data_IF_266997587500
#
_entry.id   IF_266997587500
#
_cell.length_a   1.000
_cell.length_b   1.000
_cell.length_c   1.000
_cell.angle_alpha   90.00
_cell.angle_beta   90.00
_cell.angle_gamma   90.00
#
_symmetry.space_group_name_H-M   'P 1'
#
loop_
_entity.id
_entity.type
_entity.pdbx_description
1 polymer ?
#
# COMPACT_ATOMS: atom_id res chain seq x y z
N UNK A 1 24.10 -12.12 22.81
CA UNK A 1 25.17 -12.23 22.63
C UNK A 1 24.98 -13.32 21.20
N UNK A 2 25.77 -13.54 21.08
CA UNK A 2 26.09 -14.02 19.13
C UNK A 2 26.13 -15.86 20.21
N UNK A 3 25.05 -16.38 19.26
CA UNK A 3 24.93 -17.90 19.98
C UNK A 3 25.81 -18.26 18.61
N UNK A 4 26.82 -19.52 18.99
CA UNK A 4 27.67 -20.12 18.17
C UNK A 4 27.55 -21.56 18.17
N UNK A 5 26.99 -22.47 17.35
CA UNK A 5 26.88 -24.03 17.12
C UNK A 5 28.28 -24.56 18.17
N UNK A 6 28.03 -25.79 18.73
CA UNK A 6 29.49 -26.65 18.97
C UNK A 6 30.01 -26.85 17.28
N UNK A 7 30.99 -26.78 17.58
CA UNK A 7 32.15 -27.46 16.24
C UNK A 7 32.29 -29.11 16.40
N UNK A 8 32.70 -29.70 15.27
CA UNK A 8 32.79 -31.19 15.18
C UNK A 8 33.77 -31.24 15.93
N UNK A 9 35.14 -30.55 16.25
CA UNK A 9 36.30 -30.63 17.17
C UNK A 9 36.14 -30.71 18.55
N UNK A 10 34.94 -29.63 18.87
CA UNK A 10 34.28 -29.24 19.92
C UNK A 10 33.57 -30.86 20.51
N UNK A 11 32.53 -32.06 19.79
CA UNK A 11 32.00 -32.69 20.19
C UNK A 11 32.64 -33.93 20.18
N UNK A 12 34.14 -34.05 19.46
CA UNK A 12 35.32 -34.71 19.79
C UNK A 12 36.10 -35.08 21.19
N UNK A 13 36.12 -33.06 21.81
CA UNK A 13 37.09 -33.19 23.20
C UNK A 13 35.71 -33.86 24.15
N UNK A 14 34.10 -33.33 23.70
CA UNK A 14 33.24 -33.87 24.68
C UNK A 14 33.07 -35.05 24.74
N UNK A 15 32.88 -35.96 23.78
CA UNK A 15 33.59 -37.59 23.97
C UNK A 15 34.43 -38.15 24.51
N UNK A 16 35.48 -37.53 24.21
CA UNK A 16 36.81 -37.50 24.97
C UNK A 16 37.11 -37.74 26.54
N UNK A 17 36.36 -36.50 26.57
CA UNK A 17 36.06 -36.48 28.12
C UNK A 17 35.10 -36.85 29.24
N UNK A 18 33.83 -37.17 28.18
CA UNK A 18 32.78 -38.41 28.80
C UNK A 18 33.38 -39.68 28.97
N UNK A 19 34.62 -40.17 27.84
CA UNK A 19 35.13 -41.40 28.34
C UNK A 19 36.02 -41.39 29.72
N UNK A 20 36.49 -40.04 29.58
CA UNK A 20 37.17 -39.90 30.92
C UNK A 20 36.84 -39.60 32.04
N UNK A 21 35.52 -40.53 32.46
CA UNK A 21 34.51 -39.59 33.48
C UNK A 21 34.22 -38.45 34.05
N UNK A 22 34.28 -37.18 33.09
CA UNK A 22 34.01 -36.04 33.61
C UNK A 22 32.69 -35.76 33.43
N UNK A 23 32.07 -35.14 34.50
CA UNK A 23 30.57 -34.99 34.29
C UNK A 23 30.10 -33.42 33.43
N UNK A 24 28.83 -33.59 33.08
CA UNK A 24 28.44 -32.48 32.12
C UNK A 24 29.05 -30.90 32.44
N UNK A 25 28.51 -30.71 33.57
CA UNK A 25 29.35 -28.95 34.28
C UNK A 25 30.49 -28.99 33.85
N UNK A 26 31.64 -30.05 34.24
CA UNK A 26 33.14 -29.80 34.17
C UNK A 26 33.50 -29.74 33.02
N UNK A 27 32.70 -30.46 31.66
CA UNK A 27 32.92 -30.65 30.34
C UNK A 27 32.67 -28.86 29.46
N UNK A 28 31.45 -28.67 30.03
CA UNK A 28 30.68 -27.20 29.81
C UNK A 28 32.15 -26.32 30.34
N UNK A 29 32.51 -26.31 31.70
CA UNK A 29 33.95 -25.04 32.03
C UNK A 29 34.99 -25.54 31.12
N UNK A 30 35.34 -26.73 31.27
CA UNK A 30 36.90 -27.27 29.83
C UNK A 30 36.50 -26.33 28.39
N UNK A 31 35.70 -26.57 28.16
CA UNK A 31 34.99 -26.24 27.05
C UNK A 31 34.96 -24.68 27.01
N UNK A 32 34.63 -23.73 27.53
CA UNK A 32 34.16 -22.63 28.10
C UNK A 32 32.52 -22.08 27.23
N UNK A 33 31.95 -23.56 27.28
CA UNK A 33 30.05 -23.31 26.94
C UNK A 33 29.60 -23.24 27.85
N UNK A 34 28.02 -22.77 27.96
CA UNK A 34 27.21 -23.36 28.85
C UNK A 34 26.39 -24.38 29.14
N UNK A 35 26.70 -24.73 30.34
CA UNK A 35 25.93 -25.56 30.77
C UNK A 35 25.24 -26.39 30.18
N UNK A 36 23.82 -25.43 29.56
CA UNK A 36 22.90 -25.89 29.10
C UNK A 36 22.67 -26.33 27.16
N UNK A 37 24.15 -25.92 26.93
CA UNK A 37 24.85 -25.97 25.32
C UNK A 37 25.82 -27.56 25.82
N UNK A 38 25.97 -27.64 26.78
CA UNK A 38 26.44 -29.75 26.54
C UNK A 38 25.54 -30.04 27.20
N UNK A 39 24.73 -30.21 27.81
CA UNK A 39 23.75 -31.18 28.53
C UNK A 39 22.67 -31.29 26.93
N UNK A 40 22.28 -29.94 25.97
CA UNK A 40 21.56 -30.84 25.04
C UNK A 40 21.73 -31.34 24.35
N UNK A 41 23.37 -30.84 23.76
CA UNK A 41 24.34 -31.37 22.71
C UNK A 41 24.38 -33.65 22.93
N UNK A 42 24.39 -33.35 24.35
CA UNK A 42 24.70 -35.12 24.92
C UNK A 42 23.47 -35.64 24.89
N UNK A 43 22.38 -35.09 25.55
CA UNK A 43 20.89 -35.61 25.55
C UNK A 43 20.47 -36.03 23.96
N UNK A 44 20.38 -34.90 23.05
CA UNK A 44 20.16 -34.75 22.14
C UNK A 44 20.58 -36.06 20.73
N UNK A 45 22.11 -36.32 20.68
CA UNK A 45 22.80 -36.58 20.11
C UNK A 45 23.46 -37.74 20.48
N UNK A 46 22.85 -38.79 21.47
CA UNK A 46 23.30 -39.87 22.20
C UNK A 46 22.72 -40.98 21.67
N UNK A 47 23.18 -42.29 21.13
CA UNK A 47 22.15 -43.38 20.56
C UNK A 47 22.22 -44.58 21.85
N UNK A 48 21.79 -45.92 21.05
CA UNK A 48 21.59 -46.48 22.34
C UNK A 48 23.66 -47.10 22.66
N UNK A 49 24.23 -46.89 21.95
CA UNK A 49 25.49 -47.44 22.45
C UNK A 49 26.32 -45.59 23.13
N UNK A 50 25.50 -44.56 23.70
CA UNK A 50 26.15 -43.57 24.36
C UNK A 50 26.68 -42.44 23.10
N UNK A 51 27.24 -41.35 23.92
CA UNK A 51 27.46 -40.57 22.74
C UNK A 51 28.41 -40.39 22.16
N UNK A 52 28.42 -40.59 20.63
CA UNK A 52 29.40 -40.58 19.76
C UNK A 52 29.58 -39.11 18.92
N UNK A 53 30.65 -38.88 18.57
CA UNK A 53 30.93 -37.11 17.96
C UNK A 53 30.48 -37.16 16.56
N UNK A 54 30.87 -38.09 15.73
CA UNK A 54 30.49 -38.34 13.74
C UNK A 54 29.17 -38.62 14.10
N UNK A 55 28.24 -39.40 14.82
CA UNK A 55 26.70 -39.58 15.03
C UNK A 55 26.21 -38.44 15.34
N UNK A 56 26.53 -37.73 16.32
CA UNK A 56 26.05 -36.18 16.76
C UNK A 56 26.16 -35.39 15.58
N UNK A 57 27.13 -35.04 14.92
CA UNK A 57 27.29 -34.54 13.72
C UNK A 57 26.41 -34.61 12.97
N UNK A 58 26.44 -35.61 12.27
CA UNK A 58 25.02 -36.24 11.46
C UNK A 58 23.41 -35.63 11.80
N UNK A 59 23.22 -36.40 12.97
CA UNK A 59 21.98 -36.16 13.36
C UNK A 59 21.63 -34.38 13.98
N UNK A 60 22.80 -33.28 14.22
CA UNK A 60 22.62 -31.97 14.52
C UNK A 60 22.63 -31.49 13.30
N UNK A 61 23.23 -31.89 11.92
CA UNK A 61 22.96 -31.27 11.01
C UNK A 61 21.77 -31.66 9.77
N UNK A 62 21.10 -32.96 10.15
CA UNK A 62 19.95 -33.05 9.66
C UNK A 62 18.85 -32.15 10.98
N UNK A 63 19.06 -32.10 11.64
CA UNK A 63 17.90 -31.26 12.12
C UNK A 63 18.19 -30.04 11.80
N UNK A 64 19.19 -29.17 11.39
CA UNK A 64 19.60 -28.06 11.26
C UNK A 64 18.57 -28.07 9.76
N UNK A 65 18.97 -29.08 8.93
CA UNK A 65 18.13 -28.97 7.70
C UNK A 65 16.57 -28.84 7.67
N UNK A 66 16.56 -29.97 8.71
CA UNK A 66 14.47 -30.06 8.63
C UNK A 66 14.29 -28.70 9.07
N UNK A 67 14.88 -27.79 9.73
CA UNK A 67 14.87 -26.59 10.48
C UNK A 67 14.31 -25.51 9.04
N UNK A 68 15.54 -25.44 8.36
CA UNK A 68 15.53 -24.56 7.32
C UNK A 68 14.61 -24.87 5.79
N UNK A 69 14.53 -26.35 5.63
CA UNK A 69 13.72 -27.08 4.59
C UNK A 69 12.10 -26.77 4.23
N UNK A 70 11.75 -26.64 5.90
CA UNK A 70 10.21 -26.64 6.12
C UNK A 70 9.88 -25.09 5.54
N UNK A 71 8.97 -25.20 4.03
CA UNK A 71 8.53 -23.74 3.37
C UNK A 71 7.31 -23.39 4.87
N UNK A 72 7.66 -22.50 5.99
CA UNK A 72 6.51 -21.97 6.44
C UNK A 72 5.63 -21.25 5.90
N UNK A 73 5.69 -21.13 4.50
CA UNK A 73 4.57 -20.61 3.72
C UNK A 73 4.28 -21.70 2.65
N UNK A 74 2.93 -22.24 2.51
CA UNK A 74 2.44 -22.86 1.20
C UNK A 74 2.69 -22.46 0.29
N UNK A 75 2.65 -23.08 -1.01
CA UNK A 75 2.45 -23.10 -1.88
C UNK A 75 1.18 -22.31 -2.49
N UNK A 76 -0.15 -22.61 -2.33
CA UNK A 76 -1.68 -21.82 -2.29
C UNK A 76 -1.49 -20.48 -1.70
N UNK A 77 -0.91 -20.22 -0.32
CA UNK A 77 -0.41 -19.01 0.39
C UNK A 77 0.44 -17.49 -0.86
N UNK A 78 1.14 -18.82 -1.56
CA UNK A 78 2.18 -17.96 -2.62
C UNK A 78 1.57 -17.47 -3.61
N UNK A 79 0.45 -18.24 -4.24
CA UNK A 79 -0.73 -18.00 -5.33
C UNK A 79 -1.72 -17.01 -5.28
N UNK A 80 -2.40 -17.01 -4.19
CA UNK A 80 -3.00 -16.04 -3.58
C UNK A 80 -2.29 -14.47 -3.30
N UNK A 81 -0.83 -14.55 -2.61
CA UNK A 81 -0.30 -13.51 -3.12
C UNK A 81 -0.13 -12.52 -4.11
N UNK A 82 0.37 -13.56 -5.18
CA UNK A 82 0.41 -13.31 -6.49
C UNK A 82 -0.84 -12.36 -6.97
N UNK A 83 -1.73 -13.29 -6.89
CA UNK A 83 -2.95 -12.76 -7.31
C UNK A 83 -3.35 -11.60 -7.12
N UNK A 84 -3.42 -10.88 -5.75
CA UNK A 84 -3.41 -10.07 -4.77
C UNK A 84 -2.34 -8.46 -5.56
N UNK A 85 -1.20 -9.18 -5.85
CA UNK A 85 0.09 -8.38 -6.23
C UNK A 85 -0.57 -8.05 -7.70
N UNK A 86 -1.16 -8.61 -8.44
CA UNK A 86 -1.48 -8.31 -9.79
C UNK A 86 -2.62 -7.73 -9.52
N UNK A 87 -3.98 -7.34 -8.72
CA UNK A 87 -4.48 -6.44 -8.71
C UNK A 87 -4.11 -5.11 -8.05
N UNK A 88 -2.68 -5.07 -7.54
CA UNK A 88 -1.84 -3.49 -7.71
C UNK A 88 -2.22 -3.74 -5.86
N UNK A 89 -2.58 -4.94 -5.08
CA UNK A 89 -2.37 -4.84 -3.85
C UNK A 89 -1.06 -4.38 -2.81
N UNK A 90 -1.34 -3.60 -2.26
CA UNK A 90 0.21 -3.23 -0.80
C UNK A 90 1.01 -4.78 -0.42
N UNK A 91 1.68 -4.86 -0.48
CA UNK A 91 1.93 -6.03 0.85
C UNK A 91 1.23 -5.67 2.00
N UNK A 92 1.49 -4.30 2.65
CA UNK A 92 0.34 -4.60 3.57
C UNK A 92 -1.01 -4.59 3.68
N UNK A 93 -1.39 -4.73 2.63
CA UNK A 93 -3.19 -4.52 2.39
C UNK A 93 -3.54 -6.16 2.04
N UNK A 94 -2.35 -6.75 1.42
CA UNK A 94 -2.24 -8.78 1.55
C UNK A 94 -2.20 -8.95 3.07
N UNK A 95 -1.14 -8.05 3.67
CA UNK A 95 -0.93 -8.67 5.09
C UNK A 95 -2.62 -9.04 5.58
N UNK A 96 -3.21 -7.87 5.62
CA UNK A 96 -4.37 -7.77 6.20
C UNK A 96 -5.44 -8.62 6.07
N UNK A 97 -5.62 -9.29 4.68
CA UNK A 97 -6.43 -10.36 4.11
C UNK A 97 -6.32 -11.97 4.38
N UNK A 98 -4.43 -12.34 4.48
CA UNK A 98 -4.18 -13.28 4.35
C UNK A 98 -3.09 -13.13 5.95
N UNK A 99 -3.15 -14.34 6.46
CA UNK A 99 -2.26 -14.87 7.33
C UNK A 99 -0.56 -14.99 7.11
N UNK A 100 -0.15 -13.75 6.18
CA UNK A 100 1.07 -13.50 6.35
C UNK A 100 1.73 -12.14 6.14
N UNK A 101 3.04 -12.18 6.85
CA UNK A 101 3.46 -11.15 7.58
C UNK A 101 4.16 -9.78 5.97
N UNK A 102 3.76 -8.61 6.20
CA UNK A 102 4.35 -7.73 5.05
C UNK A 102 5.57 -7.72 4.17
N UNK A 103 6.44 -7.91 5.31
CA UNK A 103 7.70 -8.30 5.40
C UNK A 103 8.09 -9.19 4.43
N UNK A 104 7.60 -10.27 4.72
CA UNK A 104 7.76 -11.76 4.26
C UNK A 104 7.08 -11.73 2.46
N UNK A 105 6.15 -10.70 2.23
CA UNK A 105 6.02 -10.85 0.88
C UNK A 105 6.80 -9.80 -0.14
N UNK A 106 7.42 -8.66 0.81
CA UNK A 106 8.26 -7.66 0.39
C UNK A 106 9.92 -8.56 0.32
N UNK A 107 10.11 -9.41 0.82
CA UNK A 107 11.35 -10.46 0.75
C UNK A 107 11.03 -11.58 -0.63
N UNK A 108 10.25 -11.99 -0.80
CA UNK A 108 9.46 -12.70 -1.96
C UNK A 108 9.18 -11.57 -3.11
N UNK A 109 8.78 -10.98 -2.92
CA UNK A 109 9.01 -9.56 -4.09
C UNK A 109 10.47 -9.08 -5.03
N UNK A 110 11.22 -9.42 -3.66
CA UNK A 110 12.49 -8.82 -4.06
C UNK A 110 13.56 -10.11 -4.37
N UNK A 111 13.52 -11.11 -3.86
CA UNK A 111 14.29 -12.21 -4.43
C UNK A 111 13.62 -13.33 -6.14
N UNK A 112 12.20 -13.34 -6.16
CA UNK A 112 11.68 -12.95 -7.51
C UNK A 112 12.40 -11.82 -8.19
N UNK A 113 12.67 -10.74 -8.40
CA UNK A 113 13.35 -10.12 -8.78
C UNK A 113 14.97 -10.34 -9.14
N UNK A 114 15.23 -10.25 -7.91
CA UNK A 114 16.55 -11.08 -8.38
C UNK A 114 17.00 -11.93 -9.03
N UNK A 115 15.92 -13.00 -9.21
CA UNK A 115 15.78 -14.32 -10.07
C UNK A 115 15.34 -13.81 -11.59
N UNK A 116 15.36 -12.39 -11.39
CA UNK A 116 14.71 -11.89 -13.22
C UNK A 116 12.91 -12.10 -13.17
N UNK A 117 12.48 -12.38 -12.60
CA UNK A 117 10.80 -11.99 -12.11
C UNK A 117 10.31 -10.88 -12.29
N UNK A 118 9.34 -10.65 -12.02
CA UNK A 118 8.58 -9.26 -12.64
C UNK A 118 7.42 -9.08 -11.52
N UNK A 119 7.05 -9.67 -10.21
CA UNK A 119 6.80 -9.16 -9.54
C UNK A 119 7.06 -8.12 -8.74
N UNK A 120 7.99 -7.38 -8.65
CA UNK A 120 7.94 -5.98 -7.81
C UNK A 120 7.66 -4.62 -9.07
N UNK A 121 7.15 -5.33 -10.31
CA UNK A 121 5.94 -4.17 -11.31
C UNK A 121 4.74 -3.92 -10.72
N UNK A 122 4.11 -4.87 -9.72
CA UNK A 122 2.76 -4.71 -9.05
C UNK A 122 3.04 -3.90 -8.09
N UNK A 123 4.07 -3.34 -7.47
CA UNK A 123 4.03 -2.29 -6.69
C UNK A 123 4.26 -1.20 -6.68
N UNK A 124 3.62 -0.14 -5.53
CA UNK A 124 3.10 1.26 -6.23
C UNK A 124 4.47 2.13 -6.22
N UNK A 125 5.84 2.02 -5.77
CA UNK A 125 7.00 2.57 -5.88
C UNK A 125 8.31 1.72 -6.82
N UNK A 126 7.86 1.31 -7.79
CA UNK A 126 8.80 0.78 -8.90
C UNK A 126 10.18 1.30 -8.83
N UNK A 127 10.56 3.21 -8.74
CA UNK A 127 11.63 3.75 -9.24
C UNK A 127 11.17 4.47 -7.85
N UNK A 128 12.40 5.42 -6.85
CA UNK A 128 12.19 6.82 -6.30
C UNK A 128 13.30 7.59 -7.48
N UNK A 129 12.11 8.49 -7.98
CA UNK A 129 12.86 9.45 -8.47
C UNK A 129 12.83 11.40 -7.49
N UNK A 130 13.92 11.41 -7.35
CA UNK A 130 13.81 13.06 -6.84
C UNK A 130 13.37 14.02 -7.52
N UNK A 131 12.16 14.67 -7.10
CA UNK A 131 11.64 15.54 -8.29
C UNK A 131 12.71 17.18 -7.90
N UNK A 132 12.21 17.63 -9.01
CA UNK A 132 13.75 19.02 -8.45
C UNK A 132 12.28 19.76 -8.82
N UNK A 133 12.12 20.64 -7.83
CA UNK A 133 11.14 21.95 -8.00
C UNK A 133 11.80 22.92 -9.01
N UNK A 134 11.04 23.21 -9.53
CA UNK A 134 11.63 24.71 -10.72
C UNK A 134 10.61 25.67 -10.33
N UNK A 135 10.92 26.51 -9.76
CA UNK A 135 10.54 27.79 -9.00
C UNK A 135 10.02 28.61 -10.23
N UNK A 136 8.76 28.77 -10.37
CA UNK A 136 8.20 29.90 -11.95
C UNK A 136 7.22 30.41 -11.30
N UNK A 137 7.30 31.92 -11.49
CA UNK A 137 6.25 32.89 -11.47
C UNK A 137 4.74 32.47 -11.80
N UNK A 138 3.85 32.44 -11.50
CA UNK A 138 2.27 32.17 -11.86
C UNK A 138 2.17 33.21 -13.22
N UNK A 139 2.00 32.59 -13.94
CA UNK A 139 1.03 33.53 -14.95
C UNK A 139 -0.37 33.13 -15.66
N UNK A 140 -0.72 32.54 -14.61
CA UNK A 140 -1.93 31.69 -15.19
C UNK A 140 -2.97 33.40 -14.47
N UNK A 141 -3.91 33.57 -15.32
CA UNK A 141 -5.02 34.62 -15.20
C UNK A 141 -5.94 34.05 -13.80
N UNK A 142 -6.51 34.93 -12.87
CA UNK A 142 -7.42 34.78 -11.67
C UNK A 142 -8.76 33.77 -12.43
N UNK A 143 -9.41 32.89 -11.60
CA UNK A 143 -10.63 31.91 -11.56
C UNK A 143 -11.97 33.47 -11.11
N UNK A 144 -12.28 33.96 -11.64
CA UNK A 144 -13.25 34.70 -11.11
C UNK A 144 -14.69 34.08 -10.61
N UNK A 145 -14.38 34.84 -8.95
CA UNK A 145 -15.59 34.56 -8.10
C UNK A 145 -15.15 33.39 -6.98
N UNK A 146 -13.87 32.94 -7.41
CA UNK A 146 -13.32 31.78 -6.57
C UNK A 146 -13.62 32.26 -4.83
N UNK A 147 -13.65 31.13 -4.08
CA UNK A 147 -13.11 31.36 -2.51
C UNK A 147 -11.97 30.64 -2.25
N UNK A 148 -10.89 31.11 -1.53
CA UNK A 148 -9.69 30.76 -1.15
C UNK A 148 -10.37 29.58 -0.06
N UNK A 149 -8.84 28.37 -0.01
CA UNK A 149 -8.92 27.44 0.77
C UNK A 149 -9.37 28.32 2.44
N UNK A 150 -9.03 29.18 2.68
CA UNK A 150 -9.25 29.58 3.98
C UNK A 150 -10.58 29.98 4.28
N UNK A 151 -11.09 29.92 3.53
CA UNK A 151 -12.97 30.60 3.78
C UNK A 151 -13.59 28.96 4.20
N UNK A 152 -12.99 27.57 3.74
CA UNK A 152 -13.29 26.04 3.78
C UNK A 152 -13.57 26.14 5.12
N UNK A 153 -14.72 25.82 5.97
CA UNK A 153 -14.69 24.91 7.14
C UNK A 153 -13.45 24.18 7.99
N UNK A 154 -13.30 24.78 8.83
CA UNK A 154 -12.39 23.96 9.55
C UNK A 154 -12.88 22.14 9.99
N UNK A 155 -13.62 21.69 9.99
CA UNK A 155 -14.42 20.74 10.04
C UNK A 155 -13.65 19.67 9.22
N UNK A 156 -13.77 20.62 7.63
CA UNK A 156 -13.28 19.66 6.41
C UNK A 156 -11.68 19.36 7.05
N UNK A 157 -11.26 19.18 7.35
CA UNK A 157 -9.59 19.11 7.73
C UNK A 157 -9.55 18.16 8.71
N UNK A 158 -10.55 18.07 10.11
CA UNK A 158 -10.51 16.85 10.88
C UNK A 158 -11.13 15.54 9.83
N UNK A 159 -11.63 15.40 8.68
CA UNK A 159 -12.29 14.45 7.96
C UNK A 159 -13.15 13.53 8.76
N UNK A 160 -13.90 14.07 9.30
CA UNK A 160 -14.74 13.28 10.24
C UNK A 160 -16.36 13.10 9.74
N UNK A 161 -16.13 13.87 8.62
CA UNK A 161 -18.23 14.17 7.71
C UNK A 161 -17.66 13.28 6.14
N UNK A 162 -19.19 12.79 6.28
CA UNK A 162 -18.82 12.75 4.37
C UNK A 162 -19.37 13.91 3.77
N UNK A 163 -19.04 13.95 2.15
CA UNK A 163 -19.41 15.39 1.55
C UNK A 163 -18.47 16.42 1.50
N UNK A 164 -17.14 16.00 1.77
CA UNK A 164 -15.96 16.92 1.15
C UNK A 164 -15.08 16.59 0.24
N UNK A 165 -15.24 17.00 -1.38
CA UNK A 165 -14.60 16.28 -1.90
C UNK A 165 -13.23 17.01 -2.16
N UNK A 166 -12.64 16.63 -2.67
CA UNK A 166 -11.13 17.04 -3.91
C UNK A 166 -10.91 16.28 -5.30
N UNK A 167 -11.11 17.83 -5.91
CA UNK A 167 -11.00 17.47 -7.60
C UNK A 167 -9.93 17.65 -8.50
N UNK A 168 -9.98 17.23 -9.29
CA UNK A 168 -8.38 17.57 -10.21
C UNK A 168 -8.32 16.86 -11.63
N UNK A 169 -7.34 17.18 -12.23
CA UNK A 169 -7.25 16.15 -13.84
C UNK A 169 -6.20 15.76 -13.88
N UNK A 170 -6.11 14.43 -14.43
CA UNK A 170 -5.25 13.65 -15.33
C UNK A 170 -4.68 13.80 -16.60
N UNK A 171 -3.74 14.32 -17.01
CA UNK A 171 -3.58 14.26 -18.62
C UNK A 171 -2.09 12.90 -18.69
N UNK A 172 -2.63 12.39 -19.75
CA UNK A 172 -1.82 11.46 -20.48
C UNK A 172 -1.26 11.65 -21.72
N UNK A 173 -0.39 10.64 -22.35
CA UNK A 173 0.47 11.28 -23.66
C UNK A 173 -0.05 12.38 -24.60
N UNK A 174 0.48 12.98 -25.22
CA UNK A 174 -0.16 14.12 -26.29
C UNK A 174 -1.19 15.07 -25.77
N UNK A 175 -1.12 15.27 -24.20
CA UNK A 175 -2.12 16.22 -23.43
C UNK A 175 -3.53 16.86 -24.18
N UNK A 176 -4.11 16.27 -24.90
CA UNK A 176 -5.60 16.19 -25.50
C UNK A 176 -6.79 16.24 -24.76
N UNK A 177 -6.63 14.70 -23.59
CA UNK A 177 -7.73 14.60 -23.07
C UNK A 177 -7.44 14.33 -21.64
N UNK A 178 -8.46 14.35 -20.86
CA UNK A 178 -7.93 14.06 -19.51
C UNK A 178 -9.15 13.42 -18.54
N UNK A 179 -8.21 12.80 -17.47
CA UNK A 179 -9.65 12.00 -16.72
C UNK A 179 -9.37 13.03 -15.54
N UNK A 180 -11.08 13.51 -15.32
CA UNK A 180 -11.41 13.94 -13.95
C UNK A 180 -11.23 13.02 -12.59
N UNK A 181 -10.79 13.44 -11.75
CA UNK A 181 -10.75 12.48 -10.42
C UNK A 181 -10.92 13.25 -9.34
N UNK A 182 -11.79 12.48 -8.75
CA UNK A 182 -12.73 13.33 -7.59
C UNK A 182 -12.47 11.97 -6.19
N UNK A 183 -12.01 13.23 -5.49
CA UNK A 183 -12.15 11.73 -4.02
C UNK A 183 -12.61 12.70 -3.15
N UNK A 184 -13.64 11.73 -2.29
CA UNK A 184 -14.24 12.12 -1.07
C UNK A 184 -12.91 12.00 0.19
N UNK A 185 -12.95 12.89 0.93
CA UNK A 185 -11.70 12.82 1.89
C UNK A 185 -11.83 12.21 2.96
N UNK A 186 -13.32 11.57 3.59
CA UNK A 186 -13.17 10.36 5.00
C UNK A 186 -12.91 9.34 4.33
N UNK A 187 -13.95 8.76 3.10
CA UNK A 187 -13.55 7.50 2.85
C UNK A 187 -12.63 7.34 1.81
N UNK A 188 -12.20 8.27 1.40
CA UNK A 188 -11.38 8.01 0.04
C UNK A 188 -12.30 7.19 -1.62
N UNK A 189 -13.33 7.36 -1.51
CA UNK A 189 -13.98 6.92 -2.53
C UNK A 189 -14.09 7.75 -3.77
N UNK A 190 -14.22 7.41 -4.64
CA UNK A 190 -13.04 7.40 -6.09
C UNK A 190 -14.39 8.02 -6.99
N UNK A 191 -14.74 8.90 -7.91
CA UNK A 191 -14.72 8.96 -9.25
C UNK A 191 -14.17 9.68 -10.19
N UNK A 192 -13.99 8.77 -11.39
CA UNK A 192 -13.53 9.25 -12.33
C UNK A 192 -13.86 9.40 -13.69
N UNK A 193 -14.01 10.86 -14.73
CA UNK A 193 -14.67 10.87 -15.58
C UNK A 193 -13.93 11.18 -16.65
N UNK A 194 -13.53 10.24 -17.98
CA UNK A 194 -12.84 11.12 -18.85
C UNK A 194 -13.65 11.65 -19.71
N UNK A 195 -12.63 13.00 -20.27
CA UNK A 195 -13.51 13.85 -21.08
C UNK A 195 -12.10 14.31 -22.51
N UNK A 196 -12.78 14.62 -23.37
CA UNK A 196 -12.37 14.38 -24.61
C UNK A 196 -11.23 16.04 -25.12
N UNK A 197 -11.14 16.76 -23.81
CA UNK A 197 -10.85 18.02 -24.10
C UNK A 197 -10.54 18.37 -22.62
N UNK A 198 -9.59 19.16 -21.89
CA UNK A 198 -9.76 19.85 -20.73
C UNK A 198 -9.75 21.41 -20.92
N UNK A 199 -10.86 21.57 -21.15
CA UNK A 199 -11.55 22.70 -21.12
C UNK A 199 -13.02 22.64 -19.78
N UNK A 200 -13.29 24.20 -19.28
CA UNK A 200 -13.94 24.49 -18.55
C UNK A 200 -15.37 23.54 -18.57
N UNK A 201 -15.83 24.05 -19.44
CA UNK A 201 -17.59 23.50 -19.65
C UNK A 201 -17.46 21.79 -19.68
N UNK A 202 -16.89 21.20 -20.45
CA UNK A 202 -16.28 19.62 -20.34
C UNK A 202 -15.94 18.92 -18.82
N UNK A 203 -15.24 20.06 -18.25
CA UNK A 203 -14.55 19.64 -16.52
C UNK A 203 -15.58 19.45 -15.84
N UNK A 204 -16.81 21.05 -16.12
CA UNK A 204 -18.06 20.90 -15.15
C UNK A 204 -18.64 20.39 -15.35
N UNK A 205 -19.09 19.92 -16.49
CA UNK A 205 -20.38 18.75 -17.07
C UNK A 205 -19.68 17.54 -16.95
N UNK A 206 -18.34 16.67 -16.99
CA UNK A 206 -18.17 15.78 -15.74
C UNK A 206 -18.29 15.32 -15.14
N UNK A 207 -17.97 16.77 -13.87
CA UNK A 207 -17.61 16.75 -12.53
C UNK A 207 -19.33 16.61 -11.90
N UNK A 208 -20.28 17.46 -12.56
CA UNK A 208 -21.71 17.32 -12.10
C UNK A 208 -22.35 15.83 -12.59
N UNK A 209 -21.93 15.18 -13.70
CA UNK A 209 -22.26 13.44 -14.54
C UNK A 209 -21.60 12.71 -13.40
N UNK A 210 -20.83 13.02 -12.72
CA UNK A 210 -20.01 12.33 -11.77
C UNK A 210 -20.62 12.00 -10.57
N UNK A 211 -20.98 13.46 -10.17
CA UNK A 211 -21.33 13.63 -8.65
C UNK A 211 -22.83 13.58 -8.54
N UNK A 212 -23.61 13.35 -9.40
CA UNK A 212 -26.00 13.45 -9.64
C UNK A 212 -26.07 12.84 -8.99
N UNK A 213 -25.57 11.16 -9.21
CA UNK A 213 -26.22 10.73 -8.70
C UNK A 213 -26.04 10.18 -6.85
N UNK A 214 -24.92 10.92 -6.36
CA UNK A 214 -24.45 10.95 -5.25
C UNK A 214 -24.61 12.67 -4.75
N UNK A 215 -25.24 13.73 -4.80
CA UNK A 215 -25.05 14.90 -4.85
C UNK A 215 -25.57 15.55 -3.39
N UNK A 216 -26.65 14.49 -2.88
CA UNK A 216 -26.61 14.75 -1.60
C UNK A 216 -25.79 14.65 -0.25
N UNK A 217 -24.74 13.95 -0.89
CA UNK A 217 -23.50 13.71 -0.04
C UNK A 217 -22.31 14.54 -0.56
N UNK A 218 -22.75 15.67 -1.55
CA UNK A 218 -21.78 16.64 -1.72
C UNK A 218 -21.83 17.83 -1.08
N UNK A 219 -21.23 18.26 -0.06
CA UNK A 219 -21.16 19.76 0.47
C UNK A 219 -20.24 20.68 0.09
N UNK A 220 -19.16 20.34 -0.11
CA UNK A 220 -17.80 21.10 -0.68
C UNK A 220 -17.23 20.32 -1.45
N UNK A 221 -16.67 21.10 -2.78
CA UNK A 221 -15.36 20.66 -3.67
C UNK A 221 -14.07 21.66 -3.54
N UNK A 222 -12.89 20.78 -3.26
CA UNK A 222 -11.99 21.67 -3.03
C UNK A 222 -10.76 21.64 -4.55
N UNK A 223 -10.96 22.46 -5.51
CA UNK A 223 -10.20 22.65 -6.18
C UNK A 223 -8.46 23.54 -6.47
N UNK A 224 -7.96 23.22 -7.42
CA UNK A 224 -6.78 23.83 -7.77
C UNK A 224 -6.82 24.83 -8.29
N UNK A 225 -5.92 25.41 -8.66
CA UNK A 225 -6.41 27.01 -9.65
C UNK A 225 -5.59 26.84 -11.04
N UNK A 226 -6.12 25.64 -11.82
CA UNK A 226 -6.47 25.62 -13.03
C UNK A 226 -7.70 26.09 -13.62
N UNK A 227 -7.47 26.43 -14.90
CA UNK A 227 -8.45 27.47 -15.55
C UNK A 227 -9.67 26.33 -16.23
N UNK A 228 -9.38 24.80 -15.92
CA UNK A 228 -10.08 23.83 -16.51
C UNK A 228 -11.77 23.96 -15.09
N UNK A 229 -11.43 24.45 -14.05
CA UNK A 229 -12.21 24.54 -13.01
C UNK A 229 -12.72 26.10 -12.74
N UNK A 230 -13.00 26.98 -14.01
CA UNK A 230 -13.70 28.32 -14.01
C UNK A 230 -14.68 28.38 -13.92
N UNK A 231 -15.78 27.30 -14.41
CA UNK A 231 -17.31 27.00 -14.46
C UNK A 231 -17.74 26.27 -13.19
N UNK A 232 -16.77 26.77 -11.75
CA UNK A 232 -17.54 26.28 -10.59
C UNK A 232 -18.76 26.73 -10.06
N UNK A 233 -19.02 28.04 -10.91
CA UNK A 233 -20.21 28.42 -10.47
C UNK A 233 -21.40 27.37 -10.72
N UNK A 234 -21.50 27.04 -12.34
CA UNK A 234 -22.53 25.88 -12.05
C UNK A 234 -22.33 24.27 -11.39
N UNK A 235 -21.23 24.02 -11.27
CA UNK A 235 -21.13 23.45 -10.29
C UNK A 235 -21.97 23.33 -8.95
N UNK A 236 -21.41 24.74 -8.41
CA UNK A 236 -22.24 24.44 -6.99
C UNK A 236 -23.23 24.74 -7.13
N UNK A 237 -23.87 25.11 -8.39
CA UNK A 237 -25.74 25.31 -8.58
C UNK A 237 -26.01 23.93 -9.13
N UNK A 238 -25.47 23.47 -9.81
CA UNK A 238 -26.31 21.80 -10.09
C UNK A 238 -26.32 20.58 -9.15
N UNK A 239 -25.09 20.84 -7.66
CA UNK A 239 -24.84 19.92 -6.64
C UNK A 239 -25.55 20.68 -5.40
N UNK A 240 -25.65 21.67 -5.48
CA UNK A 240 -26.13 22.37 -4.06
C UNK A 240 -24.73 22.42 -3.27
N UNK A 241 -23.73 22.84 -4.24
CA UNK A 241 -22.45 22.39 -3.08
C UNK A 241 -21.20 24.03 -3.26
N UNK A 242 -20.60 23.68 -2.12
CA UNK A 242 -19.36 25.00 -2.57
C UNK A 242 -17.99 24.49 -2.71
N UNK A 243 -17.70 25.44 -4.02
CA UNK A 243 -16.29 25.12 -4.15
C UNK A 243 -14.95 25.83 -3.01
N UNK A 244 -14.24 25.47 -3.22
CA UNK A 244 -13.14 26.28 -2.76
C UNK A 244 -12.14 25.72 -3.50
N UNK A 245 -10.71 27.01 -3.67
CA UNK A 245 -9.66 26.94 -4.27
C UNK A 245 -8.25 26.81 -3.47
N UNK A 246 -7.54 25.61 -3.85
CA UNK A 246 -6.06 25.92 -2.41
C UNK A 246 -5.33 26.95 -3.23
N UNK A 247 -4.37 27.17 -2.21
CA UNK A 247 -3.44 28.29 -2.81
C UNK A 247 -2.36 27.92 -3.58
N UNK A 248 -2.19 28.72 -4.16
CA UNK A 248 -1.07 28.59 -5.44
C UNK A 248 0.25 27.97 -5.16
N UNK A 249 1.12 26.71 -5.23
CA UNK A 249 2.04 26.21 -5.03
C UNK A 249 2.25 25.12 -4.03
N UNK A 250 0.59 25.12 -3.13
CA UNK A 250 -0.35 24.72 -2.05
C UNK A 250 -0.79 23.11 -2.23
N UNK A 251 0.48 22.03 -2.82
CA UNK A 251 -0.43 20.77 -3.42
C UNK A 251 -1.10 19.86 -2.29
N UNK A 252 0.16 20.22 -1.00
CA UNK A 252 -0.92 19.51 0.35
C UNK A 252 -1.62 19.57 0.87
N UNK A 253 -2.60 20.86 0.19
CA UNK A 253 -3.65 20.93 0.78
C UNK A 253 -4.75 20.09 0.12
N UNK A 254 -4.48 18.92 -0.97
CA UNK A 254 -5.15 18.50 -2.05
C UNK A 254 -4.49 16.83 -1.65
N UNK A 255 -3.62 16.93 -0.22
CA UNK A 255 -3.19 15.24 -0.25
C UNK A 255 -4.23 14.44 -0.68
N UNK A 256 -5.19 14.13 -0.73
CA UNK A 256 -6.43 13.47 -0.47
C UNK A 256 -6.08 12.95 -2.72
N UNK A 257 -5.92 13.95 -3.28
CA UNK A 257 -6.14 13.73 -4.55
C UNK A 257 -4.90 12.95 -5.20
N UNK A 258 -3.74 13.86 -4.59
CA UNK A 258 -2.44 13.40 -5.33
C UNK A 258 -2.60 12.08 -4.85
N UNK A 259 -2.46 11.67 -3.58
CA UNK A 259 -2.93 10.05 -3.29
C UNK A 259 -3.51 9.25 -4.42
N UNK A 260 -4.86 10.03 -4.60
CA UNK A 260 -6.04 8.95 -5.85
C UNK A 260 -5.06 8.87 -6.94
N UNK A 261 -4.54 10.24 -7.44
CA UNK A 261 -3.78 10.54 -8.78
C UNK A 261 -3.12 9.47 -9.07
N UNK A 262 -1.98 9.23 -7.85
CA UNK A 262 -0.60 8.22 -7.50
C UNK A 262 -1.39 6.88 -7.81
N UNK A 263 -2.32 6.30 -7.84
CA UNK A 263 -3.34 5.16 -7.37
C UNK A 263 -3.47 5.16 -8.84
N UNK A 264 -4.09 5.47 -9.60
CA UNK A 264 -4.72 5.60 -10.77
C UNK A 264 -3.39 5.55 -11.89
N UNK A 265 -2.43 6.06 -11.72
CA UNK A 265 -1.20 5.84 -12.16
C UNK A 265 -0.60 4.88 -12.20
N UNK A 266 -0.66 3.82 -11.29
CA UNK A 266 -0.61 2.26 -11.64
C UNK A 266 -1.92 1.40 -12.59
N UNK A 267 -2.86 2.27 -13.18
CA UNK A 267 -3.34 1.17 -13.98
C UNK A 267 -2.97 2.13 -15.02
N UNK A 268 -2.94 3.43 -15.31
CA UNK A 268 -2.74 4.72 -16.30
C UNK A 268 -1.49 5.63 -16.18
N UNK A 269 -0.20 4.78 -16.86
CA UNK A 269 1.21 5.70 -16.67
C UNK A 269 0.80 6.85 -17.22
N UNK A 270 1.87 7.66 -16.61
CA UNK A 270 1.92 9.26 -17.82
C UNK A 270 2.30 8.73 -19.15
N UNK A 271 2.89 7.87 -19.82
CA UNK A 271 2.95 7.86 -21.30
C UNK A 271 2.20 7.37 -22.12
N UNK A 272 1.29 6.51 -21.35
CA UNK A 272 0.05 6.21 -22.54
C UNK A 272 -1.13 7.54 -22.29
N UNK A 273 -0.98 7.09 -24.02
CA UNK A 273 -2.53 8.29 -24.34
C UNK A 273 -3.50 7.98 -23.60
N UNK A 274 -4.33 8.79 -23.77
CA UNK A 274 -5.78 8.55 -22.97
C UNK A 274 -7.05 8.18 -23.74
N UNK A 275 -6.39 8.49 -25.60
CA UNK A 275 -7.03 7.87 -26.60
C UNK A 275 -7.51 6.38 -26.36
N UNK A 276 -6.80 5.64 -25.83
CA UNK A 276 -6.74 4.26 -25.58
C UNK A 276 -7.51 3.67 -24.32
N UNK A 277 -7.56 4.62 -23.73
CA UNK A 277 -8.52 4.36 -22.21
C UNK A 277 -9.87 4.42 -22.67
N UNK A 278 -10.86 3.41 -22.39
CA UNK A 278 -11.93 2.97 -22.48
C UNK A 278 -12.81 3.78 -21.43
N UNK A 279 -13.84 3.75 -21.47
CA UNK A 279 -14.83 4.05 -20.29
C UNK A 279 -15.19 2.90 -19.39
N UNK A 280 -15.39 1.67 -19.93
CA UNK A 280 -15.42 0.28 -19.58
C UNK A 280 -14.11 0.07 -18.23
N UNK A 281 -13.00 0.52 -18.62
CA UNK A 281 -11.51 0.02 -17.96
C UNK A 281 -11.56 1.09 -16.94
N UNK A 282 -11.92 2.53 -17.29
CA UNK A 282 -11.71 3.53 -16.38
C UNK A 282 -12.98 3.43 -15.45
N UNK A 283 -13.90 2.53 -15.63
CA UNK A 283 -15.07 2.30 -14.40
C UNK A 283 -14.90 1.01 -13.58
N UNK A 284 -13.93 -0.19 -14.32
CA UNK A 284 -12.82 -1.03 -13.57
C UNK A 284 -12.28 -0.74 -12.79
N UNK A 285 -11.48 0.28 -12.83
CA UNK A 285 -10.04 1.08 -12.30
C UNK A 285 -10.79 1.81 -10.98
N UNK A 286 -12.06 2.54 -11.23
CA UNK A 286 -12.78 3.03 -10.14
C UNK A 286 -13.36 2.23 -9.35
N UNK A 287 -13.77 1.12 -10.09
CA UNK A 287 -14.32 -0.07 -8.79
C UNK A 287 -13.48 -0.49 -8.12
N UNK A 288 -11.94 -0.86 -8.73
CA UNK A 288 -10.82 -1.29 -7.79
C UNK A 288 -10.21 -0.70 -6.84
N UNK A 289 -10.42 0.81 -7.17
CA UNK A 289 -9.91 1.69 -6.03
C UNK A 289 -10.65 2.08 -5.26
N UNK A 290 -12.12 1.78 -5.21
CA UNK A 290 -13.05 2.01 -4.38
C UNK A 290 -13.23 0.62 -3.17
N UNK A 291 -13.08 -0.14 -3.88
CA UNK A 291 -12.96 -1.92 -3.14
C UNK A 291 -11.69 -1.90 -2.81
N UNK A 292 -10.84 -1.30 -3.06
CA UNK A 292 -9.26 -1.64 -2.21
C UNK A 292 -9.26 -1.08 -0.87
N UNK A 293 -8.78 -2.25 0.36
CA UNK A 293 -8.56 -1.41 1.24
C UNK A 293 -7.75 -0.85 1.96
N UNK A 294 -8.14 0.39 2.71
CA UNK A 294 -7.09 1.29 3.01
C UNK A 294 -6.60 1.22 4.76
N UNK A 295 -5.47 1.11 5.18
CA UNK A 295 -4.91 0.92 6.31
C UNK A 295 -5.63 2.44 7.32
N UNK A 296 -5.76 3.32 6.90
CA UNK A 296 -6.55 4.56 7.20
C UNK A 296 -7.60 4.78 7.59
N UNK A 297 -8.67 3.50 6.90
CA UNK A 297 -9.94 3.38 7.78
C UNK A 297 -10.06 1.79 8.22
N UNK A 298 -8.95 1.55 8.74
CA UNK A 298 -8.84 -0.15 9.18
C UNK A 298 -8.38 -1.16 8.80
N UNK A 299 -8.79 -0.94 7.13
CA UNK A 299 -8.19 -2.15 6.30
C UNK A 299 -9.61 -2.37 5.77
N UNK A 300 -11.01 -0.91 6.14
CA UNK A 300 -12.10 -0.96 5.38
C UNK A 300 -12.02 -0.13 3.94
N UNK A 301 -12.94 -0.85 3.39
CA UNK A 301 -12.79 -0.17 1.73
C UNK A 301 -13.50 1.20 2.09
N UNK A 302 -13.29 2.10 0.83
CA UNK A 302 -13.19 3.43 0.45
C UNK A 302 -15.08 3.15 0.33
N UNK A 303 -15.92 2.27 -0.48
CA UNK A 303 -16.94 1.80 -0.82
C UNK A 303 -17.92 1.77 0.81
N UNK A 304 -17.43 0.40 1.66
CA UNK A 304 -17.88 -0.09 2.57
C UNK A 304 -18.25 1.36 3.76
N UNK A 305 -17.33 2.12 3.80
CA UNK A 305 -17.36 3.46 4.33
C UNK A 305 -18.21 4.81 4.01
N UNK A 306 -18.06 4.49 2.37
CA UNK A 306 -19.37 5.34 1.93
C UNK A 306 -20.40 5.15 2.13
N UNK A 307 -20.71 3.89 2.06
CA UNK A 307 -21.80 3.23 2.22
C UNK A 307 -22.48 3.15 3.72
N UNK A 308 -21.50 2.72 4.51
CA UNK A 308 -22.11 2.70 5.62
C UNK A 308 -22.71 4.12 6.29
N UNK A 309 -22.47 5.36 5.54
CA UNK A 309 -22.44 6.73 6.09
C UNK A 309 -24.35 6.83 5.33
N UNK A 310 -24.43 5.93 4.37
CA UNK A 310 -26.51 6.14 3.65
C UNK A 310 -27.08 5.17 4.61
N UNK A 311 -26.78 4.39 5.25
CA UNK A 311 -27.67 3.53 6.11
C UNK A 311 -28.03 4.27 7.88
N UNK A 312 -27.17 4.95 8.08
CA UNK A 312 -27.07 6.53 9.28
C UNK A 312 -27.93 7.30 9.01
N UNK A 313 -28.64 7.77 7.67
CA UNK A 313 -29.55 8.47 7.53
C UNK A 313 -31.28 8.36 7.53
N UNK A 314 -30.99 7.20 6.48
CA UNK A 314 -31.96 6.28 6.52
C UNK A 314 -33.16 5.61 7.78
N UNK A 315 -32.33 5.65 9.26
CA UNK A 315 -32.86 5.17 10.09
C UNK A 315 -33.30 6.68 11.33
N UNK A 316 -32.93 7.70 10.72
CA UNK A 316 -33.55 8.91 11.76
C UNK A 316 -34.60 9.66 11.23
N UNK A 317 -35.50 9.00 10.08
CA UNK A 317 -36.57 9.80 9.40
C UNK A 317 -38.08 9.11 9.71
#
# INVERSE_FOLDING_TARGET
>A
MNYTHLSQSERYQISALLKAGHGLSEIANILGRHRSTIYREVSRNSGLRGYRPKQAEVLASQRSERCRNAPKIGRSLWRSVSVLLNEKLSPEQISAQLEISHETIYKHVYVDRSLGGDLYRHLRCQKKRRKRYAGGRDRRGQIIGRRPISERPSNVEKRSQIGHWEGDTLIGKGHKQAIVSLVERKSGYAVLKKVTKKTSELVSSAIIKGLRPIAYKVKTITFDNGREFSDHAKIDEALESVSYFADPFSSWQRGSNENLNGLVRQYIPKNRPLSTVTHDELAMIQDRLNNRPRKRLGYKTPNEVFQASIKSVALRG
#
